data_IF_154813695650
#
_entry.id   IF_154813695650
#
_cell.length_a   1.000
_cell.length_b   1.000
_cell.length_c   1.000
_cell.angle_alpha   90.00
_cell.angle_beta   90.00
_cell.angle_gamma   90.00
#
_symmetry.space_group_name_H-M   'P 1'
#
loop_
_entity.id
_entity.type
_entity.pdbx_description
1 polymer ?
#
# COMPACT_ATOMS: atom_id res chain seq x y z
N UNK A 1 -14.61 19.70 25.08
CA UNK A 1 -14.56 19.06 23.84
C UNK A 1 -15.16 17.73 23.75
N UNK A 2 -15.94 17.24 23.36
CA UNK A 2 -16.60 15.48 23.67
C UNK A 2 -17.41 16.01 21.59
N UNK A 3 -16.31 14.54 21.22
CA UNK A 3 -16.57 13.84 19.57
C UNK A 3 -17.77 13.09 19.67
N UNK A 4 -18.39 12.83 18.86
CA UNK A 4 -19.20 11.83 18.45
C UNK A 4 -19.14 11.43 17.21
N UNK A 5 -18.89 9.91 16.88
CA UNK A 5 -19.01 9.44 15.37
C UNK A 5 -19.96 8.89 15.16
N UNK A 6 -21.37 8.89 14.00
CA UNK A 6 -22.49 8.17 13.40
C UNK A 6 -22.08 6.66 14.01
N UNK A 7 -23.02 5.81 14.99
CA UNK A 7 -22.90 4.46 14.91
C UNK A 7 -23.22 4.20 13.72
N UNK A 8 -21.47 2.72 13.14
CA UNK A 8 -21.96 2.12 11.86
C UNK A 8 -22.25 0.59 12.25
N UNK A 9 -22.81 -0.22 11.16
CA UNK A 9 -22.78 -1.50 11.63
C UNK A 9 -21.15 -2.40 10.92
N UNK A 10 -20.63 -2.77 11.67
CA UNK A 10 -19.32 -3.26 11.03
C UNK A 10 -19.50 -4.17 9.56
N UNK A 11 -18.94 -3.85 8.84
CA UNK A 11 -18.58 -4.47 7.47
C UNK A 11 -18.17 -5.73 7.75
N UNK A 12 -18.63 -6.76 6.52
CA UNK A 12 -17.76 -8.47 6.73
C UNK A 12 -16.42 -8.18 5.89
N UNK A 13 -15.55 -9.09 6.19
CA UNK A 13 -14.26 -9.20 5.18
C UNK A 13 -14.89 -9.45 3.92
N UNK A 14 -14.43 -9.00 3.02
CA UNK A 14 -14.12 -9.48 1.52
C UNK A 14 -12.79 -10.54 1.09
N UNK A 15 -12.85 -11.27 0.75
CA UNK A 15 -11.04 -11.78 0.67
C UNK A 15 -10.54 -11.82 -0.64
N UNK A 16 -9.35 -11.40 -0.63
CA UNK A 16 -8.92 -11.48 -1.70
C UNK A 16 -8.62 -12.75 -2.19
N UNK A 17 -9.27 -12.65 -3.56
CA UNK A 17 -8.82 -13.78 -4.33
C UNK A 17 -7.47 -14.52 -5.15
N UNK A 18 -6.74 -13.15 -5.70
CA UNK A 18 -6.07 -13.39 -5.82
C UNK A 18 -4.73 -12.36 -5.98
N UNK A 19 -3.47 -12.58 -5.67
CA UNK A 19 -2.56 -11.64 -5.60
C UNK A 19 -1.49 -12.22 -6.65
N UNK A 20 -0.87 -11.42 -8.12
CA UNK A 20 -0.20 -12.08 -8.68
C UNK A 20 0.88 -10.38 -9.53
N UNK A 21 1.88 -11.02 -10.19
CA UNK A 21 2.61 -10.13 -10.54
C UNK A 21 2.57 -10.55 -11.96
N UNK A 22 3.18 -9.35 -12.84
CA UNK A 22 3.43 -9.58 -14.55
C UNK A 22 3.86 -8.57 -15.13
N UNK A 23 5.09 -9.45 -15.66
CA UNK A 23 6.18 -8.26 -16.02
C UNK A 23 5.88 -8.12 -17.35
N UNK A 24 5.69 -6.32 -18.09
CA UNK A 24 5.37 -6.14 -19.26
C UNK A 24 6.18 -6.58 -20.35
N UNK A 25 5.06 -6.35 -21.55
CA UNK A 25 6.21 -6.94 -23.16
C UNK A 25 7.70 -6.30 -23.18
N UNK A 26 8.11 -5.49 -22.39
CA UNK A 26 9.69 -4.83 -22.62
C UNK A 26 10.25 -5.01 -21.51
N UNK A 27 9.83 -6.23 -20.68
CA UNK A 27 10.35 -6.58 -19.48
C UNK A 27 10.92 -5.21 -18.64
N UNK A 28 10.48 -4.28 -18.71
CA UNK A 28 11.04 -2.71 -18.33
C UNK A 28 10.18 -2.45 -16.99
N UNK A 29 8.46 -2.98 -16.61
CA UNK A 29 8.01 -3.30 -15.50
C UNK A 29 7.49 -4.67 -15.01
N UNK A 30 7.37 -4.40 -13.66
CA UNK A 30 6.72 -5.46 -12.72
C UNK A 30 5.63 -4.99 -12.38
N UNK A 31 4.34 -5.10 -12.61
CA UNK A 31 2.98 -5.03 -12.32
C UNK A 31 2.32 -5.69 -11.45
N UNK A 32 2.07 -5.48 -10.21
CA UNK A 32 1.57 -6.36 -8.95
C UNK A 32 -0.01 -6.04 -8.94
N UNK A 33 -0.98 -7.09 -9.31
CA UNK A 33 -2.33 -7.06 -9.66
C UNK A 33 -2.89 -7.74 -8.70
N UNK A 34 -3.91 -7.22 -8.47
CA UNK A 34 -4.73 -7.60 -6.94
C UNK A 34 -6.39 -7.95 -7.79
N UNK A 35 -7.26 -9.47 -7.61
CA UNK A 35 -8.32 -9.78 -7.96
C UNK A 35 -9.05 -9.49 -6.40
N UNK A 36 -10.63 -9.26 -6.14
CA UNK A 36 -11.46 -9.46 -5.27
C UNK A 36 -12.29 -10.78 -4.93
N UNK A 37 -12.64 -11.16 -4.15
CA UNK A 37 -14.01 -12.06 -4.35
C UNK A 37 -14.91 -11.41 -4.31
N UNK A 38 -16.27 -11.76 -4.77
CA UNK A 38 -17.60 -11.74 -5.29
C UNK A 38 -17.98 -10.82 -3.91
N UNK A 39 -18.29 -9.83 -3.38
CA UNK A 39 -19.18 -9.15 -2.28
C UNK A 39 -20.38 -8.76 -2.31
N UNK A 40 -21.27 -9.30 -1.73
CA UNK A 40 -22.47 -8.97 -1.64
C UNK A 40 -22.93 -7.66 -0.25
N UNK A 41 -21.67 -7.67 0.17
CA UNK A 41 -22.03 -6.46 1.41
C UNK A 41 -21.24 -5.11 1.29
N UNK A 42 -20.65 -5.16 -0.25
CA UNK A 42 -19.54 -3.60 -0.48
C UNK A 42 -19.06 -4.38 -1.66
N UNK A 43 -19.15 -2.66 -2.40
CA UNK A 43 -18.78 -2.77 -3.94
C UNK A 43 -16.94 -1.98 -3.56
N UNK A 44 -17.11 -1.45 -2.47
CA UNK A 44 -16.00 -0.35 -2.37
C UNK A 44 -15.16 -0.85 -1.47
N UNK A 45 -13.55 -0.94 -2.24
CA UNK A 45 -12.63 -1.18 -1.47
C UNK A 45 -11.45 -0.09 -1.13
N UNK A 46 -10.46 -0.48 0.20
CA UNK A 46 -8.98 0.30 -0.02
C UNK A 46 -8.60 -0.76 0.44
N UNK A 47 -7.04 -0.33 -0.03
CA UNK A 47 -5.65 -1.44 0.14
C UNK A 47 -4.52 -0.89 0.40
N UNK A 48 -3.73 -1.37 1.42
CA UNK A 48 -2.47 -0.75 1.89
C UNK A 48 -1.83 -2.25 1.65
N UNK A 49 -0.51 -1.52 1.33
CA UNK A 49 0.75 -2.62 1.38
C UNK A 49 1.71 -2.35 2.10
N UNK A 50 2.62 -3.20 2.33
CA UNK A 50 4.37 -3.05 2.77
C UNK A 50 5.04 -4.06 2.16
N UNK A 51 6.23 -3.53 1.70
CA UNK A 51 7.36 -4.06 0.93
C UNK A 51 8.33 -4.49 1.84
N UNK A 52 8.70 -5.58 1.24
CA UNK A 52 9.78 -6.12 2.34
C UNK A 52 10.99 -6.89 0.99
N UNK A 53 11.86 -6.26 1.46
CA UNK A 53 13.33 -7.19 -0.16
C UNK A 53 14.56 -7.05 0.56
N UNK A 54 15.24 -8.29 0.08
CA UNK A 54 16.68 -8.45 0.49
C UNK A 54 17.40 -7.77 -0.71
N UNK A 55 18.80 -7.33 -0.53
CA UNK A 55 19.57 -7.05 -1.05
C UNK A 55 20.87 -6.97 -0.75
N UNK A 56 21.92 -7.89 -1.83
CA UNK A 56 22.95 -8.26 -1.39
C UNK A 56 24.09 -6.82 -1.49
N UNK A 57 25.22 -7.05 -0.94
CA UNK A 57 26.39 -6.13 -1.42
C UNK A 57 27.02 -6.13 -2.74
N UNK A 58 27.18 -5.33 -3.34
CA UNK A 58 27.67 -5.85 -4.85
C UNK A 58 29.04 -5.79 -4.57
N UNK A 59 30.05 -5.79 -3.49
CA UNK A 59 31.04 -5.47 -3.06
C UNK A 59 31.09 -6.25 -1.38
N UNK A 60 31.64 -7.31 -0.74
CA UNK A 60 31.78 -7.69 0.61
C UNK A 60 33.46 -7.79 0.44
N UNK A 61 33.16 -7.31 2.10
CA UNK A 61 34.83 -6.81 2.96
C UNK A 61 34.74 -7.79 4.03
N UNK A 62 35.86 -7.89 4.03
CA UNK A 62 35.83 -8.96 5.82
C UNK A 62 36.87 -7.33 6.64
N UNK A 63 36.83 -6.45 5.92
CA UNK A 63 37.50 -5.53 6.79
C UNK A 63 36.70 -4.81 6.73
N UNK A 64 36.52 -3.40 8.27
CA UNK A 64 35.61 -2.58 8.40
C UNK A 64 36.89 -1.71 9.38
N UNK A 65 36.34 -0.63 9.12
CA UNK A 65 36.97 0.70 10.06
C UNK A 65 36.18 0.71 11.47
N UNK A 66 36.74 1.03 12.23
CA UNK A 66 35.83 1.33 13.56
C UNK A 66 36.41 2.71 13.89
N UNK A 67 36.07 3.47 13.87
CA UNK A 67 35.52 5.09 14.38
C UNK A 67 36.03 5.08 15.96
N UNK A 68 35.28 3.99 16.32
CA UNK A 68 35.51 4.85 18.14
C UNK A 68 37.15 3.76 18.33
N UNK A 69 37.51 2.68 18.05
CA UNK A 69 38.73 3.11 18.77
C UNK A 69 39.82 3.13 17.22
N UNK A 70 39.67 4.01 16.55
CA UNK A 70 40.41 4.26 15.30
C UNK A 70 41.29 2.88 14.58
N UNK A 71 40.89 1.81 14.04
CA UNK A 71 41.34 0.75 13.51
C UNK A 71 40.44 -0.09 12.15
N UNK A 72 41.65 -0.30 12.11
CA UNK A 72 40.24 -1.33 10.73
C UNK A 72 40.74 -2.99 11.41
N UNK A 73 39.39 -3.52 11.94
CA UNK A 73 39.33 -4.97 11.83
C UNK A 73 38.91 -6.09 10.69
N UNK A 74 39.51 -7.18 11.12
CA UNK A 74 39.29 -7.82 10.09
C UNK A 74 38.60 -9.68 10.32
N UNK A 75 37.49 -9.79 9.98
CA UNK A 75 36.57 -10.67 10.03
C UNK A 75 36.84 -11.78 9.24
N UNK A 76 36.46 -12.69 10.06
CA UNK A 76 36.24 -13.83 8.91
C UNK A 76 35.34 -14.19 7.98
N UNK A 77 34.52 -13.76 8.09
CA UNK A 77 33.23 -13.58 7.39
C UNK A 77 32.73 -12.28 7.08
N UNK A 78 32.59 -11.59 5.51
CA UNK A 78 31.96 -10.47 5.43
C UNK A 78 30.87 -10.23 6.72
N UNK A 79 30.93 -9.18 7.66
CA UNK A 79 30.15 -8.57 8.61
C UNK A 79 28.84 -7.78 7.92
N UNK A 80 28.76 -7.63 6.81
CA UNK A 80 28.00 -6.46 5.87
C UNK A 80 27.51 -7.61 4.69
N UNK A 81 27.21 -8.03 3.98
CA UNK A 81 26.96 -8.97 3.23
C UNK A 81 26.00 -9.27 2.25
N UNK A 82 24.18 -8.77 3.53
CA UNK A 82 23.40 -8.54 3.19
C UNK A 82 22.10 -7.91 4.26
N UNK A 83 21.34 -7.47 3.68
CA UNK A 83 20.31 -7.02 4.27
C UNK A 83 18.88 -6.61 3.72
N UNK A 84 18.16 -6.29 4.52
CA UNK A 84 16.47 -6.12 4.03
C UNK A 84 15.95 -4.67 4.65
N UNK A 85 15.37 -4.36 3.31
CA UNK A 85 14.76 -2.69 3.20
C UNK A 85 13.53 -3.08 3.22
N UNK A 86 12.41 -2.32 3.60
CA UNK A 86 11.35 -2.24 4.20
C UNK A 86 10.65 -0.63 3.54
N UNK A 87 9.13 -0.68 2.73
CA UNK A 87 8.75 0.35 2.45
C UNK A 87 6.87 -0.09 2.73
N UNK A 88 6.25 0.90 2.84
CA UNK A 88 4.89 1.11 2.76
C UNK A 88 4.49 1.90 1.95
N UNK A 89 3.17 1.62 1.29
CA UNK A 89 2.54 2.55 0.47
C UNK A 89 2.10 3.71 1.32
N UNK A 90 2.35 4.75 0.58
CA UNK A 90 2.11 6.00 0.39
C UNK A 90 0.86 7.12 -0.22
N UNK A 91 0.45 6.21 -0.94
CA UNK A 91 -0.88 6.59 -1.68
C UNK A 91 -2.14 6.20 -1.16
N UNK A 92 -3.00 6.78 -1.41
CA UNK A 92 -4.58 6.01 -1.41
C UNK A 92 -5.09 4.96 -2.36
N UNK A 93 -4.50 3.90 -2.22
CA UNK A 93 -5.06 2.95 -3.60
C UNK A 93 -6.87 2.51 -3.19
N UNK A 94 -7.83 2.69 -3.99
CA UNK A 94 -9.26 2.70 -3.61
C UNK A 94 -9.54 1.87 -4.91
N UNK A 95 -10.58 1.20 -4.87
CA UNK A 95 -11.37 0.85 -6.49
C UNK A 95 -12.80 0.13 -6.04
N UNK A 96 -13.48 0.57 -6.50
CA UNK A 96 -15.16 0.05 -7.11
C UNK A 96 -15.53 -1.21 -7.62
N UNK A 97 -16.66 -1.31 -7.62
CA UNK A 97 -16.91 -3.13 -7.98
C UNK A 97 -18.38 -2.53 -9.11
N UNK A 98 -18.39 -1.32 -8.46
CA UNK A 98 -20.32 -0.75 -9.07
C UNK A 98 -19.99 -0.86 -10.85
N UNK A 99 -19.20 -0.91 -11.62
CA UNK A 99 -19.05 -1.23 -13.03
C UNK A 99 -19.04 -2.35 -13.63
N UNK A 100 -19.32 -3.51 -12.46
CA UNK A 100 -18.66 -4.65 -12.67
C UNK A 100 -19.92 -6.07 -12.54
N UNK A 101 -20.50 -6.37 -13.10
CA UNK A 101 -21.55 -7.50 -13.15
C UNK A 101 -21.17 -8.80 -12.51
N UNK A 102 -20.34 -8.95 -12.07
CA UNK A 102 -20.03 -9.82 -10.48
C UNK A 102 -19.99 -9.49 -9.24
N UNK A 103 -20.03 -8.52 -9.14
CA UNK A 103 -19.63 -7.45 -8.19
C UNK A 103 -18.30 -7.76 -7.41
N UNK A 104 -17.35 -7.59 -7.90
CA UNK A 104 -15.88 -8.17 -7.68
C UNK A 104 -14.69 -7.30 -9.02
N UNK A 105 -13.80 -7.00 -8.09
CA UNK A 105 -12.85 -6.04 -8.62
C UNK A 105 -11.78 -7.74 -9.42
N UNK A 106 -11.05 -7.29 -11.19
CA UNK A 106 -10.28 -7.96 -11.61
C UNK A 106 -9.19 -7.61 -12.04
N UNK A 107 -7.95 -7.71 -11.94
CA UNK A 107 -6.66 -6.86 -12.50
C UNK A 107 -6.16 -5.63 -11.68
N UNK A 108 -6.89 -5.33 -10.99
CA UNK A 108 -6.37 -3.93 -10.08
C UNK A 108 -4.74 -3.95 -10.28
N UNK A 109 -4.62 -2.62 -10.83
CA UNK A 109 -3.00 -2.73 -10.23
C UNK A 109 -3.12 -2.00 -9.47
N UNK A 110 -1.81 -2.39 -8.45
CA UNK A 110 -1.60 -1.86 -6.96
C UNK A 110 -0.31 -1.14 -6.98
N UNK A 111 0.51 -2.03 -7.57
CA UNK A 111 2.32 -1.34 -7.49
C UNK A 111 3.12 -1.61 -8.99
N UNK A 112 3.57 -0.99 -9.12
CA UNK A 112 4.50 -0.96 -10.25
C UNK A 112 6.08 -0.63 -9.95
N UNK A 113 6.74 -1.36 -10.40
CA UNK A 113 7.84 -1.28 -9.92
C UNK A 113 9.35 -1.74 -11.22
N UNK A 114 9.90 -0.78 -11.30
CA UNK A 114 10.46 -0.98 -12.27
C UNK A 114 12.07 -2.35 -12.40
N UNK A 115 11.66 -2.63 -13.85
CA UNK A 115 12.79 -4.26 -12.99
C UNK A 115 14.14 -4.08 -12.81
N UNK A 116 14.72 -2.86 -13.02
CA UNK A 116 16.08 -2.55 -12.36
C UNK A 116 16.41 -2.47 -11.07
N UNK A 117 15.24 -2.16 -10.38
CA UNK A 117 15.17 -1.71 -9.15
C UNK A 117 15.78 -2.94 -8.41
N UNK A 118 16.10 -2.18 -7.09
CA UNK A 118 16.83 -3.41 -6.20
C UNK A 118 15.89 -4.20 -5.43
N UNK A 119 14.53 -3.64 -5.52
CA UNK A 119 13.34 -4.35 -4.68
C UNK A 119 13.35 -5.69 -5.58
N UNK A 120 13.91 -5.84 -6.71
CA UNK A 120 13.65 -7.33 -7.46
C UNK A 120 15.08 -8.01 -7.32
N UNK A 121 15.98 -7.26 -7.09
CA UNK A 121 17.57 -8.02 -7.07
C UNK A 121 17.93 -9.53 -6.36
N UNK A 122 16.83 -10.01 -5.52
CA UNK A 122 17.31 -11.27 -4.65
C UNK A 122 15.52 -11.50 -4.65
N UNK A 123 15.06 -10.99 -3.44
CA UNK A 123 13.56 -11.51 -3.13
C UNK A 123 12.83 -10.33 -2.49
N UNK A 124 11.70 -9.95 -3.63
CA UNK A 124 10.60 -9.48 -2.77
C UNK A 124 9.51 -10.13 -2.46
N UNK A 125 9.25 -9.11 -0.93
CA UNK A 125 7.77 -9.59 -0.35
C UNK A 125 7.33 -8.55 -0.17
N UNK A 126 5.42 -8.31 -0.78
CA UNK A 126 4.70 -7.26 -1.01
C UNK A 126 3.29 -8.28 0.03
N UNK A 127 2.70 -7.47 1.51
CA UNK A 127 1.89 -8.05 1.97
C UNK A 127 0.85 -7.10 1.60
N UNK A 128 -0.43 -7.29 0.95
CA UNK A 128 -1.50 -6.42 1.04
C UNK A 128 -2.45 -6.91 1.76
N UNK A 129 -3.12 -5.41 2.51
CA UNK A 129 -3.91 -5.83 3.39
C UNK A 129 -5.45 -5.11 2.60
N UNK A 130 -6.70 -5.46 2.21
CA UNK A 130 -8.02 -5.09 1.67
C UNK A 130 -8.86 -4.90 3.27
N UNK A 131 -9.60 -3.32 2.78
CA UNK A 131 -10.51 -3.68 3.75
C UNK A 131 -11.66 -3.13 2.88
N UNK A 132 -12.87 -3.27 3.76
CA UNK A 132 -14.29 -2.52 2.83
C UNK A 132 -14.88 -1.56 3.27
N UNK A 133 -15.01 -0.71 2.72
CA UNK A 133 -15.87 0.62 2.73
C UNK A 133 -17.22 1.11 2.58
N UNK A 134 -17.62 1.58 3.68
CA UNK A 134 -18.84 2.12 2.98
C UNK A 134 -19.43 2.94 2.17
N UNK A 135 -20.28 3.30 1.42
CA UNK A 135 -20.03 4.45 -0.13
C UNK A 135 -19.76 5.42 0.82
N UNK A 136 -20.24 6.47 1.59
CA UNK A 136 -19.48 7.38 2.21
C UNK A 136 -18.32 7.43 2.88
N UNK A 137 -18.37 6.14 3.28
CA UNK A 137 -16.18 6.19 3.79
C UNK A 137 -15.23 5.92 2.96
N UNK A 138 -15.97 5.67 1.19
CA UNK A 138 -14.98 5.60 0.07
C UNK A 138 -15.18 6.76 -0.65
N UNK A 139 -16.10 7.95 -0.27
CA UNK A 139 -16.50 9.05 -0.83
C UNK A 139 -15.25 10.19 -0.28
N UNK A 140 -15.12 10.08 1.40
CA UNK A 140 -14.32 10.48 2.31
C UNK A 140 -12.61 10.52 1.61
N UNK A 141 -12.02 8.80 1.15
CA UNK A 141 -10.92 8.90 0.54
C UNK A 141 -10.92 9.22 -0.80
N UNK A 142 -11.58 9.85 -1.41
CA UNK A 142 -11.69 9.95 -3.17
C UNK A 142 -11.50 11.28 -2.79
N UNK A 143 -11.73 11.95 -1.60
CA UNK A 143 -12.33 13.81 -2.00
C UNK A 143 -10.37 13.65 -0.88
N UNK A 144 -9.97 12.89 -0.01
CA UNK A 144 -9.03 12.84 0.36
C UNK A 144 -7.54 12.56 -0.42
N UNK A 145 -7.63 11.71 -1.65
CA UNK A 145 -6.99 11.47 -2.87
C UNK A 145 -6.69 12.46 -3.80
N UNK A 146 -8.22 12.99 -3.89
CA UNK A 146 -8.03 14.72 -4.91
C UNK A 146 -7.08 15.55 -4.06
N UNK A 147 -7.53 15.70 -2.74
CA UNK A 147 -6.42 16.52 -2.09
C UNK A 147 -5.26 17.14 -1.87
N UNK A 148 -4.81 15.33 -1.69
CA UNK A 148 -3.52 15.02 -2.02
C UNK A 148 -2.05 15.48 -3.50
N UNK A 149 -3.32 14.68 -4.55
CA UNK A 149 -2.45 14.84 -5.49
C UNK A 149 -2.72 16.45 -6.33
N UNK A 150 -3.85 17.00 -5.74
CA UNK A 150 -3.72 18.93 -6.76
C UNK A 150 -3.42 20.04 -5.39
N UNK A 151 -2.28 19.51 -4.71
CA UNK A 151 -2.02 20.29 -3.80
C UNK A 151 -0.35 21.10 -4.29
N UNK A 152 -0.24 20.59 -5.88
CA UNK A 152 0.56 21.03 -6.36
C UNK A 152 0.70 21.83 -7.59
N UNK A 153 -0.79 22.39 -7.50
CA UNK A 153 -0.91 23.01 -8.92
C UNK A 153 -1.77 24.75 -8.63
N UNK A 154 -0.97 25.52 -9.40
CA UNK A 154 -1.08 27.21 -9.50
C UNK A 154 -2.94 27.70 -9.45
N UNK A 155 -3.32 26.20 -9.64
CA UNK A 155 -4.73 26.77 -10.42
C UNK A 155 -5.71 25.67 -9.58
N UNK A 156 -5.48 25.09 -8.10
CA UNK A 156 -6.32 24.18 -7.07
C UNK A 156 -7.71 24.63 -7.20
N UNK A 157 -8.70 24.63 -7.53
CA UNK A 157 -9.90 25.05 -6.86
C UNK A 157 -9.80 24.53 -4.96
N UNK A 158 -10.69 25.64 -4.57
CA UNK A 158 -10.75 25.84 -3.15
C UNK A 158 -11.28 24.16 -2.48
N UNK A 159 -10.21 23.50 -1.77
CA UNK A 159 -10.61 22.30 -1.15
C UNK A 159 -11.77 22.40 -0.74
N UNK A 160 -12.83 21.21 -1.43
CA UNK A 160 -13.98 20.75 -0.73
C UNK A 160 -13.85 20.28 0.40
N UNK A 161 -14.76 21.07 1.17
CA UNK A 161 -14.64 20.25 3.07
C UNK A 161 -15.12 18.67 2.51
N UNK A 162 -14.00 18.09 3.29
CA UNK A 162 -13.83 16.72 3.29
C UNK A 162 -15.12 16.18 3.83
N UNK A 163 -16.16 15.13 3.69
CA UNK A 163 -17.23 14.37 4.57
C UNK A 163 -16.43 13.94 5.60
N UNK A 164 -17.66 14.27 6.69
CA UNK A 164 -17.36 13.68 7.79
C UNK A 164 -18.62 12.89 8.51
N UNK A 165 -18.38 11.88 8.92
CA UNK A 165 -19.34 11.26 9.97
C UNK A 165 -19.41 11.80 11.70
N UNK A 166 -18.33 12.54 12.11
CA UNK A 166 -17.73 12.96 13.28
C UNK A 166 -18.56 14.39 13.33
N UNK A 167 -18.68 14.44 14.48
CA UNK A 167 -19.32 15.97 15.22
C UNK A 167 -18.29 16.69 16.44
N UNK A 168 -18.55 17.57 16.64
CA UNK A 168 -18.22 18.09 17.63
C UNK A 168 -19.14 18.68 18.75
N UNK A 169 -18.94 18.48 20.18
CA UNK A 169 -19.96 19.47 20.74
C UNK A 169 -19.69 20.90 20.87
N UNK A 170 -18.45 20.93 20.48
CA UNK A 170 -18.66 22.80 20.35
C UNK A 170 -18.66 23.01 18.98
N UNK A 171 -19.72 23.45 18.31
CA UNK A 171 -20.14 24.04 16.90
C UNK A 171 -19.08 24.66 15.86
N UNK A 172 -18.31 25.52 17.04
CA UNK A 172 -17.52 26.15 16.07
C UNK A 172 -16.07 25.60 15.50
N UNK A 173 -15.77 24.29 16.21
CA UNK A 173 -14.38 23.77 15.73
C UNK A 173 -14.94 22.51 14.38
N UNK A 174 -14.79 22.99 13.29
CA UNK A 174 -14.48 22.12 12.11
C UNK A 174 -13.77 20.53 12.72
N UNK A 175 -14.78 19.70 12.19
CA UNK A 175 -13.87 18.76 12.71
C UNK A 175 -13.25 17.43 11.22
N UNK A 176 -11.84 17.30 10.99
CA UNK A 176 -11.84 16.48 9.87
C UNK A 176 -11.35 15.20 10.07
N UNK A 177 -11.92 13.74 9.44
CA UNK A 177 -11.63 12.70 9.56
C UNK A 177 -13.10 11.65 9.72
N UNK A 178 -12.91 10.34 9.02
CA UNK A 178 -13.75 9.56 8.94
C UNK A 178 -13.42 8.44 10.18
N UNK A 179 -14.74 8.01 10.71
CA UNK A 179 -14.58 6.58 11.50
C UNK A 179 -15.56 5.59 10.74
N UNK A 180 -14.59 4.57 10.55
CA UNK A 180 -15.00 3.63 9.51
C UNK A 180 -15.18 1.96 10.39
N UNK A 181 -16.03 1.75 10.61
CA UNK A 181 -16.23 -0.04 11.06
C UNK A 181 -16.13 -1.58 10.43
N UNK A 182 -15.08 -2.24 10.56
CA UNK A 182 -15.34 -3.48 10.13
C UNK A 182 -14.66 -4.44 10.86
N UNK A 183 -15.10 -5.87 10.43
CA UNK A 183 -15.18 -6.82 11.38
C UNK A 183 -13.78 -7.31 11.40
N UNK A 184 -13.21 -6.79 10.14
CA UNK A 184 -11.74 -7.17 10.22
C UNK A 184 -11.06 -6.77 8.70
N UNK A 185 -9.56 -7.12 8.44
CA UNK A 185 -9.32 -6.86 7.05
C UNK A 185 -8.24 -8.24 6.41
N UNK A 186 -8.77 -8.54 5.11
CA UNK A 186 -7.91 -9.21 4.44
C UNK A 186 -6.56 -8.95 4.30
N UNK A 187 -5.99 -10.37 4.31
CA UNK A 187 -4.38 -10.01 3.74
C UNK A 187 -3.72 -11.54 3.16
N UNK A 188 -2.98 -10.97 2.07
CA UNK A 188 -2.23 -11.84 1.33
C UNK A 188 -0.68 -11.53 1.20
N UNK A 189 0.00 -12.18 1.18
CA UNK A 189 1.41 -12.20 0.70
C UNK A 189 1.52 -12.55 -1.01
N UNK A 190 2.41 -11.72 -1.45
CA UNK A 190 3.27 -12.23 -2.81
C UNK A 190 4.74 -12.49 -2.63
N UNK A 191 5.50 -13.18 -2.83
CA UNK A 191 7.03 -13.34 -3.39
C UNK A 191 7.44 -13.30 -4.61
N UNK A 192 8.61 -12.85 -4.90
CA UNK A 192 8.62 -12.66 -6.23
C UNK A 192 10.58 -12.95 -6.01
N UNK A 193 10.49 -13.82 -6.63
CA UNK A 193 12.32 -14.13 -6.53
C UNK A 193 13.14 -13.84 -7.99
N UNK A 194 14.53 -13.21 -7.94
CA UNK A 194 15.52 -12.56 -9.15
C UNK A 194 15.12 -13.74 -10.49
N UNK A 195 14.83 -15.12 -9.98
CA UNK A 195 14.77 -15.89 -11.20
C UNK A 195 13.15 -15.66 -11.75
N UNK A 196 11.91 -15.40 -11.25
CA UNK A 196 10.66 -15.05 -11.97
C UNK A 196 10.95 -13.65 -12.68
N UNK A 197 11.57 -12.81 -12.64
CA UNK A 197 11.72 -12.22 -13.91
C UNK A 197 12.90 -11.73 -14.24
N UNK A 198 12.63 -11.12 -15.78
CA UNK A 198 14.06 -11.26 -16.37
C UNK A 198 14.57 -10.14 -15.88
N UNK A 199 15.85 -10.14 -14.79
CA UNK A 199 15.97 -9.19 -14.45
C UNK A 199 17.27 -8.93 -15.24
N UNK A 200 17.02 -7.40 -16.21
CA UNK A 200 18.25 -6.66 -16.86
C UNK A 200 19.17 -5.86 -16.14
#
# INVERSE_FOLDING_TARGET
>A
DVYHAKPQSPLPVTDIERLAFKQDNNNSLVNIYIDTQKSENTQYFLWYFEENWEVHAVYVTTTLYDFEQDRIISYDYPPVAQGWCYSQTDQILLGTSEANVENRIVGKNIQTIENFNSRLSVLYNIRVQQRNLTPEEYEYYQERDKLNNEMGGLFTPQPTELPTNITCSNLSRKVVGYVGCNMGVAQRHLYISEREVDYV
#
